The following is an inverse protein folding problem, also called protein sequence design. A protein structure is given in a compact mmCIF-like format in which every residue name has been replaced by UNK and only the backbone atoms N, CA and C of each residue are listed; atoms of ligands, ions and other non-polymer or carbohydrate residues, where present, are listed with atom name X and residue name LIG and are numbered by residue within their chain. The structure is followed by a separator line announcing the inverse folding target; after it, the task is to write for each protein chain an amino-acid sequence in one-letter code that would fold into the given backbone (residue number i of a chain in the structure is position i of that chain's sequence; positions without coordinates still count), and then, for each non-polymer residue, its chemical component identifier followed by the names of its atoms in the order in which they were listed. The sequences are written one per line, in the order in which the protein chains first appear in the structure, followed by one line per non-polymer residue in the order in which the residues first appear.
data_IF_627519535624
#
_entry.id   IF_627519535624
#
_cell.length_a   1.000
_cell.length_b   1.000
_cell.length_c   1.000
_cell.angle_alpha   90.00
_cell.angle_beta   90.00
_cell.angle_gamma   90.00
#
_symmetry.space_group_name_H-M   'P 1'
#
loop_
_entity.id
_entity.type
_entity.pdbx_description
1 polymer ?
#
# COMPACT_ATOMS: atom_id res chain seq x y z
N UNK A 1 9.53 -10.64 -10.41
CA UNK A 1 10.32 -9.35 -9.58
C UNK A 1 9.75 -8.19 -9.84
N UNK A 2 8.71 -7.09 -8.95
CA UNK A 2 8.23 -5.85 -9.87
C UNK A 2 8.94 -4.94 -9.40
N UNK A 3 9.49 -4.14 -9.62
CA UNK A 3 10.10 -3.03 -9.65
C UNK A 3 9.76 -1.41 -9.82
N UNK A 4 9.99 -0.51 -8.52
CA UNK A 4 9.18 0.78 -9.27
C UNK A 4 10.57 1.91 -9.22
N UNK A 5 10.79 2.63 -9.74
CA UNK A 5 11.88 3.57 -10.46
C UNK A 5 11.15 4.88 -10.28
N UNK A 6 11.72 6.05 -9.26
CA UNK A 6 11.08 7.32 -9.79
C UNK A 6 12.40 7.68 -10.20
N UNK A 7 12.35 8.04 -11.66
CA UNK A 7 13.42 9.42 -12.41
C UNK A 7 12.72 10.62 -11.90
N UNK A 8 14.10 11.50 -11.97
CA UNK A 8 14.40 12.88 -11.74
C UNK A 8 13.56 13.54 -12.70
N UNK A 9 13.74 12.93 -14.23
CA UNK A 9 13.33 13.15 -14.83
C UNK A 9 11.87 12.13 -15.69
N UNK A 10 10.83 12.74 -15.78
CA UNK A 10 9.72 11.45 -16.28
C UNK A 10 9.86 11.54 -17.77
N UNK A 11 9.69 10.28 -17.75
CA UNK A 11 9.37 9.75 -18.86
C UNK A 11 7.46 9.90 -19.42
N UNK A 12 6.94 10.40 -20.66
CA UNK A 12 5.88 10.20 -20.37
C UNK A 12 5.12 8.95 -21.07
N UNK A 13 3.41 9.21 -20.71
CA UNK A 13 3.15 7.98 -21.56
C UNK A 13 2.87 8.23 -23.03
N UNK A 14 1.90 7.14 -23.47
CA UNK A 14 1.26 7.84 -25.06
C UNK A 14 0.41 8.74 -24.60
N UNK A 15 -0.17 9.03 -23.86
CA UNK A 15 -1.00 10.49 -23.68
C UNK A 15 0.07 11.65 -23.38
N UNK A 16 1.83 11.81 -23.49
CA UNK A 16 1.80 12.59 -23.07
C UNK A 16 1.76 13.75 -21.58
N UNK A 17 1.47 12.43 -20.80
CA UNK A 17 1.41 12.82 -19.29
C UNK A 17 2.13 12.19 -18.71
N UNK A 18 3.11 12.78 -17.29
CA UNK A 18 4.62 12.37 -16.98
C UNK A 18 3.97 11.46 -16.14
N UNK A 19 5.04 10.38 -16.50
CA UNK A 19 4.72 8.80 -15.43
C UNK A 19 5.44 9.13 -14.39
N UNK A 20 5.13 9.20 -12.78
CA UNK A 20 5.74 10.13 -12.24
C UNK A 20 6.84 8.52 -11.34
N UNK A 21 6.09 7.35 -11.90
CA UNK A 21 6.93 6.39 -11.06
C UNK A 21 6.71 5.05 -12.05
N UNK A 22 7.86 4.42 -12.90
CA UNK A 22 7.85 3.58 -14.29
C UNK A 22 8.15 2.12 -13.23
N UNK A 23 7.65 1.32 -13.75
CA UNK A 23 7.40 0.14 -13.35
C UNK A 23 7.80 -1.27 -14.73
N UNK A 24 7.97 -2.07 -14.02
CA UNK A 24 8.64 -3.20 -15.29
C UNK A 24 8.14 -3.53 -16.44
N UNK A 25 7.78 -3.29 -17.70
CA UNK A 25 6.80 -3.98 -18.34
C UNK A 25 6.28 -5.20 -18.51
N UNK A 26 4.83 -5.63 -18.66
CA UNK A 26 4.30 -6.84 -18.41
C UNK A 26 4.77 -7.33 -17.05
N UNK A 27 4.92 -6.41 -15.43
CA UNK A 27 5.20 -7.01 -14.30
C UNK A 27 3.91 -6.97 -13.39
N UNK A 28 3.91 -8.03 -13.00
CA UNK A 28 2.30 -8.09 -12.00
C UNK A 28 2.60 -7.21 -10.93
N UNK A 29 1.32 -6.81 -10.32
CA UNK A 29 1.22 -6.55 -9.28
C UNK A 29 1.34 -6.66 -8.08
N UNK A 30 2.23 -6.61 -8.20
CA UNK A 30 2.99 -6.61 -6.31
C UNK A 30 3.18 -5.67 -5.03
N UNK A 31 3.09 -6.18 -4.17
CA UNK A 31 3.41 -5.41 -2.83
C UNK A 31 4.53 -4.78 -2.59
N UNK A 32 4.72 -3.28 -2.41
CA UNK A 32 5.99 -3.22 -2.01
C UNK A 32 7.04 -3.83 -0.84
N UNK A 33 7.58 -4.71 -0.68
CA UNK A 33 7.33 -5.21 0.66
C UNK A 33 9.59 -4.67 1.09
N UNK A 34 10.04 -3.71 1.53
CA UNK A 34 11.65 -3.49 2.20
C UNK A 34 12.26 -4.92 2.68
N UNK A 35 13.34 -5.00 2.50
CA UNK A 35 13.86 -6.01 3.35
C UNK A 35 13.87 -6.60 4.60
N UNK A 36 13.95 -4.91 5.58
CA UNK A 36 13.63 -4.96 6.62
C UNK A 36 12.39 -5.23 7.07
N UNK A 37 11.24 -5.10 6.86
CA UNK A 37 9.80 -5.40 6.44
C UNK A 37 9.79 -7.10 6.27
N UNK A 38 10.38 -7.63 5.34
CA UNK A 38 10.26 -8.93 4.96
C UNK A 38 10.84 -9.68 6.02
N UNK A 39 12.10 -9.96 6.70
CA UNK A 39 11.89 -10.76 8.27
C UNK A 39 10.97 -10.55 8.99
N UNK A 40 10.00 -9.62 9.32
CA UNK A 40 9.00 -8.99 10.32
C UNK A 40 7.74 -9.91 9.69
N UNK A 41 7.31 -9.91 8.27
CA UNK A 41 6.17 -10.55 7.65
C UNK A 41 5.41 -11.58 8.42
N UNK A 42 6.27 -12.89 8.77
CA UNK A 42 5.62 -14.01 9.64
C UNK A 42 5.32 -13.46 11.01
N UNK A 43 5.70 -12.75 11.60
CA UNK A 43 5.06 -12.46 13.05
C UNK A 43 4.13 -11.28 13.27
N UNK A 44 3.09 -11.94 13.81
CA UNK A 44 1.93 -11.15 14.22
C UNK A 44 2.20 -10.09 15.21
N UNK A 45 3.14 -10.42 15.95
CA UNK A 45 3.13 -9.50 17.35
C UNK A 45 3.72 -8.24 16.96
N UNK A 46 4.57 -8.15 15.57
CA UNK A 46 5.16 -7.06 15.29
C UNK A 46 4.31 -5.81 14.27
N UNK A 47 3.61 -4.81 14.95
CA UNK A 47 2.40 -4.04 14.22
C UNK A 47 2.68 -3.87 13.18
N UNK A 48 1.91 -4.30 11.64
CA UNK A 48 2.61 -3.99 10.82
C UNK A 48 1.50 -2.77 9.76
N UNK A 49 2.50 -1.79 9.62
CA UNK A 49 1.92 -0.55 8.64
C UNK A 49 1.77 -0.29 7.16
N UNK A 50 0.63 -0.19 6.53
CA UNK A 50 0.23 -0.13 5.47
C UNK A 50 0.58 1.47 5.23
N UNK A 51 1.07 1.79 3.85
CA UNK A 51 0.76 3.26 3.33
C UNK A 51 0.80 3.06 1.65
N UNK A 52 1.04 4.39 1.13
CA UNK A 52 0.90 4.30 -0.36
C UNK A 52 2.21 4.34 -0.89
N UNK A 53 2.93 3.97 -1.84
CA UNK A 53 4.07 4.10 -2.53
C UNK A 53 5.56 3.99 -2.04
N UNK A 54 6.37 3.96 -2.07
CA UNK A 54 7.86 3.23 -1.57
C UNK A 54 8.78 4.52 -0.88
N UNK A 55 8.55 5.67 -1.42
CA UNK A 55 8.52 7.15 -0.31
C UNK A 55 8.40 6.84 0.98
N UNK A 56 6.78 6.76 1.16
CA UNK A 56 6.14 7.03 2.32
C UNK A 56 6.77 5.35 3.40
N UNK A 57 7.00 4.42 2.48
CA UNK A 57 7.46 3.06 3.31
C UNK A 57 8.72 3.33 3.83
N UNK A 58 9.97 4.17 2.94
CA UNK A 58 11.31 4.34 3.54
C UNK A 58 11.36 5.33 4.19
N UNK A 59 10.27 6.13 4.52
CA UNK A 59 10.37 7.29 5.68
C UNK A 59 9.97 6.82 6.63
N UNK A 60 9.12 5.55 6.62
CA UNK A 60 8.58 5.25 7.63
C UNK A 60 9.34 4.82 8.46
N UNK A 61 10.24 3.39 8.00
CA UNK A 61 11.44 2.76 7.92
C UNK A 61 12.63 3.42 8.50
N UNK A 62 12.54 4.66 7.96
CA UNK A 62 13.70 5.87 8.42
C UNK A 62 13.41 6.20 10.25
N UNK A 63 11.90 6.53 10.09
CA UNK A 63 11.87 6.97 11.63
C UNK A 63 11.50 5.91 12.30
N UNK A 64 11.98 4.80 12.53
CA UNK A 64 11.44 3.77 13.35
C UNK A 64 10.40 2.86 13.48
N UNK A 65 9.85 2.64 12.65
CA UNK A 65 8.36 2.15 12.00
C UNK A 65 9.44 0.81 11.71
N UNK A 66 8.90 -0.58 12.28
CA UNK A 66 9.90 -1.66 12.03
C UNK A 66 9.34 -2.64 10.65
N UNK A 67 7.68 -2.42 10.97
CA UNK A 67 7.31 -3.46 9.51
C UNK A 67 6.36 -2.66 9.11
N UNK A 68 6.45 -2.08 8.12
CA UNK A 68 5.30 -1.46 6.90
C UNK A 68 6.02 -2.03 5.41
N UNK A 69 4.83 -1.83 4.86
CA UNK A 69 4.66 -2.16 3.44
C UNK A 69 3.76 -0.94 2.21
N UNK A 70 4.27 -1.20 0.93
CA UNK A 70 3.42 -0.13 0.18
C UNK A 70 2.64 -0.48 -0.28
N UNK A 71 1.71 0.12 -0.91
CA UNK A 71 0.83 -0.65 -2.07
C UNK A 71 1.11 0.57 -3.46
N UNK A 72 0.22 0.51 -4.55
CA UNK A 72 0.32 1.26 -6.14
C UNK A 72 -1.16 1.73 -5.67
N UNK A 73 -1.35 3.03 -5.23
CA UNK A 73 -3.05 3.54 -4.68
C UNK A 73 -3.98 2.54 -3.77
N UNK A 74 -4.88 2.52 -3.33
CA UNK A 74 -5.86 2.06 -2.44
C UNK A 74 -6.24 0.48 -3.12
N UNK A 75 -6.04 0.34 -4.55
CA UNK A 75 -6.67 -0.86 -4.95
C UNK A 75 -5.21 -1.76 -5.36
N UNK A 76 -3.98 -1.46 -4.62
CA UNK A 76 -2.85 -2.33 -5.07
C UNK A 76 -2.26 -3.20 -4.53
N UNK A 77 -3.38 -3.67 -3.67
CA UNK A 77 -3.37 -4.79 -3.04
C UNK A 77 -4.08 -6.41 -3.29
N UNK A 78 -4.82 -6.11 -4.59
CA UNK A 78 -5.75 -6.63 -5.81
C UNK A 78 -4.57 -6.85 -7.17
N UNK A 79 -5.12 -7.60 -7.84
CA UNK A 79 -4.80 -7.91 -9.33
C UNK A 79 -6.21 -8.23 -9.90
N UNK A 80 -5.65 -9.35 -11.27
CA UNK A 80 -6.53 -9.98 -11.88
C UNK A 80 -5.96 -11.31 -11.87
N UNK A 81 -7.65 -12.24 -12.31
CA UNK A 81 -6.96 -13.58 -12.71
C UNK A 81 -7.37 -13.45 -14.54
N UNK A 82 -6.98 -14.77 -14.45
CA UNK A 82 -7.36 -15.07 -16.10
C UNK A 82 -8.70 -15.00 -16.83
N UNK A 83 -9.44 -14.73 -16.48
CA UNK A 83 -11.12 -14.29 -16.72
C UNK A 83 -11.16 -13.27 -15.84
N UNK A 84 -10.68 -12.04 -15.74
CA UNK A 84 -10.92 -10.53 -15.42
C UNK A 84 -11.40 -10.38 -14.16
N UNK A 85 -11.37 -11.81 -13.35
CA UNK A 85 -12.05 -11.30 -11.84
C UNK A 85 -11.25 -10.71 -10.66
N UNK A 86 -11.46 -9.81 -9.84
CA UNK A 86 -10.69 -8.84 -9.16
C UNK A 86 -10.23 -10.26 -8.33
N UNK A 87 -8.95 -10.22 -7.64
CA UNK A 87 -8.44 -11.14 -6.58
C UNK A 87 -7.68 -10.78 -5.96
N UNK A 88 -7.25 -11.26 -4.57
CA UNK A 88 -6.05 -10.77 -3.77
C UNK A 88 -4.85 -11.19 -4.56
N UNK A 89 -3.92 -10.25 -3.83
CA UNK A 89 -2.37 -10.72 -4.18
C UNK A 89 -1.70 -12.15 -3.43
N UNK A 90 -1.17 -12.77 -4.37
CA UNK A 90 -0.64 -14.10 -3.30
C UNK A 90 0.36 -13.31 -2.47
N UNK A 91 1.27 -11.99 -2.98
CA UNK A 91 1.96 -11.93 -1.40
C UNK A 91 0.88 -11.71 -0.17
N UNK A 92 -0.12 -11.63 0.51
CA UNK A 92 -0.83 -11.57 1.31
C UNK A 92 -0.73 -12.97 2.13
N UNK A 93 -0.21 -13.90 1.59
CA UNK A 93 0.13 -15.73 1.62
C UNK A 93 1.46 -15.46 2.91
N UNK A 94 2.26 -14.34 2.41
CA UNK A 94 3.58 -14.34 3.55
C UNK A 94 3.20 -13.39 4.69
N UNK A 95 2.15 -12.92 4.40
CA UNK A 95 1.77 -12.18 6.03
C UNK A 95 1.06 -13.13 6.83
N UNK A 96 1.43 -13.20 8.14
CA UNK A 96 0.75 -13.09 9.47
C UNK A 96 0.04 -11.89 9.79
N UNK A 97 -1.66 -12.38 9.62
CA UNK A 97 -2.57 -10.82 10.10
C UNK A 97 -3.22 -11.51 11.10
N UNK A 98 -3.21 -12.78 11.66
CA UNK A 98 -3.82 -13.79 13.10
C UNK A 98 -3.77 -12.79 14.27
N UNK A 99 -5.30 -12.07 14.44
CA UNK A 99 -4.60 -11.54 15.80
C UNK A 99 -3.35 -10.10 15.26
N UNK A 100 -2.88 -10.14 14.38
CA UNK A 100 -1.70 -8.67 14.37
C UNK A 100 -2.52 -7.19 14.17
N UNK A 101 -2.17 -6.14 14.71
CA UNK A 101 -2.66 -5.25 14.60
C UNK A 101 -1.89 -4.31 13.39
N UNK A 102 -2.82 -3.86 12.85
CA UNK A 102 -2.46 -3.47 11.17
C UNK A 102 -2.97 -2.02 10.69
N UNK A 103 -2.02 -1.30 10.65
CA UNK A 103 -2.22 0.43 10.89
C UNK A 103 -1.97 0.45 9.17
N UNK A 104 -3.47 1.70 8.68
CA UNK A 104 -3.79 1.87 7.98
C UNK A 104 -3.11 3.37 7.56
N UNK A 105 -1.82 3.82 6.92
CA UNK A 105 -1.38 5.17 6.77
C UNK A 105 -1.69 5.66 5.41
N UNK A 106 -2.78 6.01 5.00
CA UNK A 106 -2.79 6.60 3.69
C UNK A 106 -2.71 7.86 3.73
N UNK A 107 -2.65 9.09 2.68
CA UNK A 107 -2.97 10.48 2.93
C UNK A 107 -4.23 10.76 3.16
N UNK A 108 -4.56 12.06 3.68
CA UNK A 108 -5.69 12.44 4.15
C UNK A 108 -6.42 12.93 3.32
N UNK A 109 -6.17 13.14 1.76
CA UNK A 109 -6.92 13.23 0.64
C UNK A 109 -7.71 11.75 -0.05
N UNK A 110 -7.06 10.73 0.76
CA UNK A 110 -7.56 9.26 0.58
C UNK A 110 -8.69 8.81 1.56
N UNK A 111 -8.66 9.57 2.77
CA UNK A 111 -9.76 9.50 3.70
C UNK A 111 -10.76 10.49 3.45
N UNK A 112 -10.58 11.48 2.62
CA UNK A 112 -11.66 12.33 2.36
C UNK A 112 -12.10 12.04 1.09
N UNK A 113 -11.97 11.47 -0.29
CA UNK A 113 -12.70 11.19 -1.12
C UNK A 113 -13.91 9.88 -1.02
N UNK A 114 -15.08 10.32 -0.90
CA UNK A 114 -15.86 9.12 -0.88
C UNK A 114 -16.13 7.71 -1.66
N UNK A 115 -15.27 7.91 -3.23
CA UNK A 115 -14.93 6.82 -4.24
C UNK A 115 -13.24 6.25 -3.27
N UNK A 116 -12.46 6.78 -2.48
CA UNK A 116 -10.98 6.20 -2.40
C UNK A 116 -11.37 5.81 -0.72
N UNK A 117 -12.29 5.86 -0.28
CA UNK A 117 -12.97 5.50 1.11
C UNK A 117 -13.53 4.08 1.05
N UNK A 118 -14.56 3.99 -0.12
CA UNK A 118 -14.66 2.72 -0.41
C UNK A 118 -13.91 1.57 -0.95
N UNK A 119 -12.75 1.99 -1.13
CA UNK A 119 -11.55 1.40 -1.60
C UNK A 119 -10.71 0.47 -0.30
N UNK A 120 -10.44 1.72 0.92
CA UNK A 120 -10.27 1.66 2.04
C UNK A 120 -10.91 0.59 2.63
N UNK A 121 -12.27 1.17 3.15
CA UNK A 121 -13.37 -0.13 3.49
C UNK A 121 -13.16 -1.32 3.00
N UNK A 122 -12.87 -1.91 1.82
CA UNK A 122 -12.89 -3.01 0.80
C UNK A 122 -11.62 -3.60 1.61
N UNK A 123 -10.70 -2.76 1.78
CA UNK A 123 -8.76 -3.29 2.30
C UNK A 123 -8.87 -3.86 3.77
N UNK A 124 -9.62 -2.76 4.62
CA UNK A 124 -9.78 -3.21 5.83
C UNK A 124 -10.83 -4.32 6.25
N UNK A 125 -12.03 -4.53 5.85
CA UNK A 125 -12.82 -5.88 5.04
C UNK A 125 -11.96 -7.00 5.01
N UNK A 126 -11.12 -6.97 4.20
CA UNK A 126 -10.35 -8.18 3.68
C UNK A 126 -9.43 -8.15 4.91
N UNK A 127 -8.13 -7.50 5.49
CA UNK A 127 -7.85 -7.55 6.48
C UNK A 127 -8.25 -8.21 7.73
N UNK A 128 -9.18 -7.59 8.29
CA UNK A 128 -10.54 -7.90 9.25
C UNK A 128 -10.98 -9.61 8.89
N UNK A 129 -11.71 -10.13 7.67
CA UNK A 129 -11.51 -11.33 7.66
C UNK A 129 -10.39 -12.02 7.65
N UNK A 130 -9.03 -11.98 7.74
CA UNK A 130 -8.12 -12.54 8.09
C UNK A 130 -7.47 -12.35 9.03
N UNK A 131 -8.70 -11.77 10.46
CA UNK A 131 -8.23 -11.44 12.00
C UNK A 131 -7.37 -10.45 12.45
N UNK A 132 -6.80 -9.62 12.01
CA UNK A 132 -6.28 -8.52 11.61
C UNK A 132 -7.26 -7.72 12.38
N UNK A 133 -6.71 -6.69 13.40
CA UNK A 133 -7.27 -5.56 14.58
C UNK A 133 -6.60 -4.15 13.58
N UNK A 134 -7.46 -4.13 12.30
CA UNK A 134 -7.51 -2.92 11.86
C UNK A 134 -7.81 -1.27 12.62
N UNK A 135 -6.55 -0.62 12.44
CA UNK A 135 -6.70 0.66 12.59
C UNK A 135 -6.14 1.89 11.80
N UNK A 136 -7.08 3.03 11.93
CA UNK A 136 -6.63 3.65 10.23
C UNK A 136 -6.22 4.86 11.28
N UNK A 137 -4.54 5.66 10.56
CA UNK A 137 -4.07 6.60 10.87
C UNK A 137 -4.44 7.81 10.32
N UNK A 138 -5.15 8.48 10.83
CA UNK A 138 -5.95 10.18 10.57
C UNK A 138 -4.79 11.08 10.82
N UNK A 139 -4.36 11.98 9.61
CA UNK A 139 -3.02 12.79 9.87
C UNK A 139 -3.95 13.97 10.04
N UNK A 140 -3.39 15.01 10.98
CA UNK A 140 -4.12 16.49 10.56
C UNK A 140 -4.12 16.63 9.90
N UNK A 141 -5.12 17.29 9.57
CA UNK A 141 -4.87 19.10 8.62
C UNK A 141 -3.96 19.79 8.35
N UNK A 142 -3.33 20.34 7.90
CA UNK A 142 -2.31 21.46 8.05
C UNK A 142 -3.39 22.42 7.44
N UNK A 143 -3.26 23.69 8.01
CA UNK A 143 -4.16 24.70 8.07
C UNK A 143 -3.30 25.16 6.72
N UNK A 144 -4.11 25.58 5.72
CA UNK A 144 -3.80 26.52 4.41
C UNK A 144 -4.54 25.72 3.55
N UNK A 145 -4.84 24.14 3.43
CA UNK A 145 -5.67 23.63 2.17
C UNK A 145 -6.60 23.12 2.61
N UNK A 146 -8.15 24.03 2.18
CA UNK A 146 -9.26 23.47 2.34
C UNK A 146 -9.90 22.31 1.33
N UNK A 147 -10.27 21.37 1.02
CA UNK A 147 -10.65 20.42 0.51
C UNK A 147 -11.69 20.95 -0.60
#
# INVERSE_FOLDING_TARGET
MAWQVKADEFRLDKAGKPVKYDTATGGRQCLDIPERSGSLLGNPNVPLWITEGAKKVDSGLSHGIRCIIGMQGVYGWCGKNDHGGTVALPDWEAIALNGRDVVLAFDSDVMTKASVRGALERLSAFLTQRQARVRYLLLPVLEGEQP
#
